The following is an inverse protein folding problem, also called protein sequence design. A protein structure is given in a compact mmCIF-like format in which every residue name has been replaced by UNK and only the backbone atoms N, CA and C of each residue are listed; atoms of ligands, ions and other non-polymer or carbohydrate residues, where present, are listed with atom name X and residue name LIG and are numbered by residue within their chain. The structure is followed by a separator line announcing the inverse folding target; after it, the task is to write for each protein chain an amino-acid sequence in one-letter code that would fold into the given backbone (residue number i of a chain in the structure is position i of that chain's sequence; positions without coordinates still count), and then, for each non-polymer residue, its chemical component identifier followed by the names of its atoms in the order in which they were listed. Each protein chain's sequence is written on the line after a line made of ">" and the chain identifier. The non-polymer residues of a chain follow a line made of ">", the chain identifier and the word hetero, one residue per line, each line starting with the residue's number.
data_IF_542375733854
#
_entry.id   IF_542375733854
#
_cell.length_a   1.000
_cell.length_b   1.000
_cell.length_c   1.000
_cell.angle_alpha   90.00
_cell.angle_beta   90.00
_cell.angle_gamma   90.00
#
_symmetry.space_group_name_H-M   'P 1'
#
loop_
_entity.id
_entity.type
_entity.pdbx_description
1 polymer ?
#
# COMPACT_ATOMS: atom_id res chain seq x y z
N UNK A 1 8.03 -21.39 -9.36
CA UNK A 1 7.34 -20.98 -7.74
C UNK A 1 6.88 -22.26 -7.57
N UNK A 2 6.92 -22.86 -6.97
CA UNK A 2 5.96 -24.17 -6.29
C UNK A 2 4.92 -23.54 -5.23
N UNK A 3 3.99 -23.72 -5.84
CA UNK A 3 2.75 -22.84 -4.98
C UNK A 3 1.99 -23.54 -3.47
N UNK A 4 1.99 -25.01 -3.49
CA UNK A 4 1.82 -25.96 -2.63
C UNK A 4 2.75 -25.82 -1.32
N UNK A 5 4.06 -25.60 -1.46
CA UNK A 5 5.31 -24.95 -0.40
C UNK A 5 5.40 -23.80 -0.57
N UNK A 6 5.01 -22.81 -0.70
CA UNK A 6 4.95 -21.31 -0.57
C UNK A 6 3.36 -21.38 0.48
N UNK A 7 2.07 -22.24 -0.17
CA UNK A 7 1.19 -21.96 0.96
C UNK A 7 1.43 -22.57 2.67
N UNK A 8 2.42 -23.79 2.60
CA UNK A 8 2.76 -24.51 3.88
C UNK A 8 3.64 -23.33 4.66
N UNK A 9 3.87 -22.57 4.19
CA UNK A 9 4.72 -21.16 5.32
C UNK A 9 3.90 -20.46 5.60
N UNK A 10 2.18 -20.49 5.47
CA UNK A 10 0.94 -19.20 5.94
C UNK A 10 0.42 -20.69 6.68
N UNK A 11 0.62 -20.23 8.00
CA UNK A 11 0.02 -21.51 8.71
C UNK A 11 -1.78 -20.84 8.91
N UNK A 12 -2.21 -20.06 8.82
CA UNK A 12 -3.29 -19.42 8.62
C UNK A 12 -4.56 -20.10 7.89
N UNK A 13 -3.34 -20.01 6.50
CA UNK A 13 -4.43 -20.52 5.16
C UNK A 13 -4.83 -22.34 5.45
N UNK A 14 -4.22 -23.00 6.52
CA UNK A 14 -4.49 -24.59 6.68
C UNK A 14 -5.60 -24.23 8.00
N UNK A 15 -6.51 -23.97 7.42
CA UNK A 15 -7.89 -24.15 8.83
C UNK A 15 -9.52 -24.10 8.02
N UNK A 16 -10.72 -24.64 8.66
CA UNK A 16 -11.23 -24.34 8.10
C UNK A 16 -12.55 -22.89 8.68
N UNK A 17 -13.20 -22.54 8.19
CA UNK A 17 -14.07 -21.64 8.51
C UNK A 17 -15.38 -21.80 7.72
N UNK A 18 -16.56 -22.03 8.81
CA UNK A 18 -18.01 -22.29 8.24
C UNK A 18 -18.10 -23.74 8.15
N UNK A 19 -17.36 -24.43 8.51
CA UNK A 19 -16.43 -25.90 8.19
C UNK A 19 -16.02 -26.14 6.47
N UNK A 20 -15.51 -25.02 5.69
CA UNK A 20 -15.42 -25.14 5.14
C UNK A 20 -13.81 -24.87 4.52
N UNK A 21 -13.13 -25.39 3.90
CA UNK A 21 -12.02 -24.65 3.17
C UNK A 21 -11.57 -23.64 3.22
N UNK A 22 -10.50 -22.60 4.24
CA UNK A 22 -10.33 -21.25 3.95
C UNK A 22 -9.99 -21.03 2.35
N UNK A 23 -10.60 -19.93 1.87
CA UNK A 23 -10.39 -19.28 0.91
C UNK A 23 -10.00 -17.64 0.81
N UNK A 24 -8.71 -17.22 0.71
CA UNK A 24 -8.69 -15.36 1.25
C UNK A 24 -7.87 -14.87 0.01
N UNK A 25 -9.31 -13.88 -0.29
CA UNK A 25 -9.34 -13.23 -0.82
C UNK A 25 -9.84 -11.58 -0.66
N UNK A 26 -8.71 -11.50 0.40
CA UNK A 26 -8.86 -9.95 0.95
C UNK A 26 -6.97 -9.40 1.20
N UNK A 27 -6.24 -9.61 0.51
CA UNK A 27 -4.77 -9.69 0.44
C UNK A 27 -4.44 -7.54 0.57
N UNK A 28 -5.47 -7.64 -0.35
CA UNK A 28 -5.32 -5.70 -1.04
C UNK A 28 -6.11 -5.09 0.42
N UNK A 29 -6.63 -5.43 0.93
CA UNK A 29 -6.66 -5.05 2.86
C UNK A 29 -5.84 -5.70 4.00
N UNK A 30 -5.26 -6.49 3.89
CA UNK A 30 -4.07 -6.89 4.53
C UNK A 30 -3.66 -8.16 3.94
N UNK A 31 -2.52 -8.64 3.95
CA UNK A 31 -1.92 -9.60 3.33
C UNK A 31 -1.93 -11.28 4.31
N UNK A 32 -1.74 -12.44 4.31
CA UNK A 32 -1.54 -13.19 5.26
C UNK A 32 0.32 -13.17 5.67
N UNK A 33 0.68 -13.93 6.60
CA UNK A 33 2.10 -13.98 7.34
C UNK A 33 2.75 -15.31 7.18
N UNK A 34 3.84 -15.26 6.65
CA UNK A 34 4.73 -16.65 6.34
C UNK A 34 5.47 -16.89 8.08
N UNK A 35 5.86 -18.14 8.14
CA UNK A 35 6.08 -18.50 9.60
C UNK A 35 7.46 -17.84 9.61
N UNK A 36 8.45 -17.68 8.90
CA UNK A 36 9.32 -16.94 8.61
C UNK A 36 9.51 -15.49 9.79
N UNK A 37 8.20 -14.82 9.24
CA UNK A 37 8.32 -13.65 10.10
C UNK A 37 7.70 -13.57 11.58
N UNK A 38 6.65 -14.80 11.56
CA UNK A 38 6.35 -14.89 13.07
C UNK A 38 7.48 -15.15 14.41
N UNK A 39 8.30 -16.36 13.70
CA UNK A 39 9.62 -16.88 14.46
C UNK A 39 10.70 -15.71 14.49
N UNK A 40 10.31 -14.71 13.65
CA UNK A 40 11.30 -13.69 13.68
C UNK A 40 10.67 -12.55 15.00
N UNK A 41 9.36 -12.28 15.13
CA UNK A 41 8.74 -11.08 16.12
C UNK A 41 9.22 -11.97 17.27
N UNK A 42 8.74 -13.40 17.34
CA UNK A 42 8.95 -14.33 18.76
C UNK A 42 10.00 -14.38 19.06
N UNK A 43 10.96 -14.85 18.11
CA UNK A 43 12.75 -14.69 18.69
C UNK A 43 13.41 -12.84 19.21
N UNK A 44 12.73 -11.75 18.47
CA UNK A 44 13.28 -10.76 18.98
C UNK A 44 12.51 -10.29 20.45
N UNK A 45 11.11 -10.95 20.01
CA UNK A 45 10.70 -10.42 22.13
C UNK A 45 11.27 -11.74 22.86
N UNK A 46 11.60 -12.77 23.02
CA UNK A 46 12.19 -14.01 23.41
C UNK A 46 13.59 -13.79 24.25
N UNK A 47 14.96 -13.30 23.14
CA UNK A 47 16.04 -13.26 23.42
C UNK A 47 16.49 -12.07 23.32
N UNK A 48 16.08 -10.90 22.47
CA UNK A 48 17.24 -9.89 22.59
C UNK A 48 16.11 -8.61 22.39
N UNK A 49 14.96 -8.44 22.79
CA UNK A 49 14.64 -7.01 23.17
C UNK A 49 14.90 -6.24 24.13
N UNK A 50 15.39 -5.15 23.27
CA UNK A 50 15.31 -3.64 24.16
C UNK A 50 14.94 -2.57 23.64
N UNK A 51 15.24 -1.57 23.96
CA UNK A 51 15.17 -0.48 23.53
C UNK A 51 16.49 0.16 22.51
N UNK A 52 16.53 1.41 21.32
CA UNK A 52 17.61 0.72 20.48
C UNK A 52 18.43 2.36 20.62
N UNK A 53 19.36 2.52 20.21
CA UNK A 53 20.38 3.70 20.22
C UNK A 53 21.05 4.29 21.37
N UNK A 54 20.69 3.94 22.40
CA UNK A 54 20.79 4.46 23.41
C UNK A 54 20.99 3.08 24.82
N UNK A 55 21.39 1.97 24.37
CA UNK A 55 21.83 0.85 24.95
C UNK A 55 22.71 0.28 24.59
N UNK A 56 23.81 1.15 25.71
CA UNK A 56 25.08 0.57 26.02
C UNK A 56 25.53 -1.14 26.14
N UNK A 57 24.38 -1.92 26.48
CA UNK A 57 24.71 -2.92 27.08
C UNK A 57 24.23 -4.25 25.82
N UNK A 58 24.98 -5.36 26.12
CA UNK A 58 24.40 -6.11 24.98
C UNK A 58 23.10 -6.69 24.14
N UNK A 59 22.01 -6.38 24.68
CA UNK A 59 20.50 -6.82 23.91
C UNK A 59 20.36 -5.58 23.09
N UNK A 60 20.68 -4.03 24.07
CA UNK A 60 20.76 -2.84 23.77
C UNK A 60 21.21 -3.12 21.99
N UNK A 61 22.52 -3.06 21.90
CA UNK A 61 23.16 -3.37 20.61
C UNK A 61 22.65 -4.71 20.06
N UNK A 62 22.14 -5.13 19.92
CA UNK A 62 21.63 -6.33 19.18
C UNK A 62 20.03 -5.86 18.70
N UNK A 63 19.45 -5.28 19.27
CA UNK A 63 18.34 -4.62 19.07
C UNK A 63 18.49 -3.71 18.14
N UNK A 64 19.29 -2.78 18.18
CA UNK A 64 19.67 -1.47 17.21
C UNK A 64 20.13 -2.33 16.03
N UNK A 65 20.82 -3.21 16.30
CA UNK A 65 21.70 -4.00 15.11
C UNK A 65 20.73 -4.07 14.07
N UNK A 66 19.70 -5.10 14.54
CA UNK A 66 18.84 -5.90 14.10
C UNK A 66 17.22 -4.45 13.54
N UNK A 67 17.21 -3.52 14.13
CA UNK A 67 16.67 -2.53 13.82
C UNK A 67 16.97 -1.79 12.37
N UNK A 68 18.41 -1.22 12.53
CA UNK A 68 19.03 -0.72 11.35
C UNK A 68 19.38 -1.61 10.64
N UNK A 69 19.84 -2.97 10.31
CA UNK A 69 19.56 -4.17 9.51
C UNK A 69 17.98 -4.07 8.59
N UNK A 70 17.13 -4.04 9.35
CA UNK A 70 16.13 -3.91 8.34
C UNK A 70 15.70 -2.53 7.97
N UNK A 71 16.48 -2.01 7.97
CA UNK A 71 16.54 -0.49 7.42
C UNK A 71 17.15 -0.18 5.86
N UNK A 72 18.17 -1.09 6.67
CA UNK A 72 18.95 -1.55 5.21
C UNK A 72 18.19 -2.47 3.90
N UNK A 73 17.49 -3.58 4.60
CA UNK A 73 16.65 -4.40 3.61
C UNK A 73 15.38 -3.38 2.49
N UNK A 74 15.22 -2.76 3.60
CA UNK A 74 14.20 -1.48 3.13
C UNK A 74 14.83 -0.75 1.99
N UNK A 75 15.78 -0.25 1.94
CA UNK A 75 16.43 0.53 1.55
C UNK A 75 16.85 -0.17 0.08
N UNK A 76 17.52 -1.68 0.50
CA UNK A 76 17.67 -2.64 -1.10
C UNK A 76 16.13 -2.70 -1.34
N UNK A 77 15.14 -3.32 -1.38
CA UNK A 77 14.11 -3.47 -1.43
C UNK A 77 13.26 -2.60 -2.42
N UNK A 78 13.34 -1.51 -2.52
CA UNK A 78 13.09 -0.57 -3.22
C UNK A 78 14.06 0.45 -3.79
N UNK A 79 15.27 -0.02 -3.89
CA UNK A 79 16.87 -0.11 -4.65
C UNK A 79 16.86 1.70 -4.26
N UNK A 80 16.23 2.17 -2.82
CA UNK A 80 16.96 3.95 -2.50
C UNK A 80 18.48 3.67 -2.42
N UNK A 81 18.82 5.10 -2.24
CA UNK A 81 20.08 5.69 -2.65
C UNK A 81 21.06 5.42 -1.25
N UNK A 82 20.62 6.10 -0.20
CA UNK A 82 20.91 6.07 1.20
C UNK A 82 19.57 5.25 2.48
N UNK A 83 20.08 4.88 3.41
CA UNK A 83 18.95 4.32 4.63
C UNK A 83 18.39 5.44 5.21
N UNK A 84 19.36 7.02 5.20
CA UNK A 84 18.79 8.02 5.41
C UNK A 84 17.13 8.33 4.79
N UNK A 85 17.57 7.86 3.66
CA UNK A 85 16.26 7.93 3.04
C UNK A 85 14.77 7.50 3.10
N UNK A 86 15.08 6.34 4.02
CA UNK A 86 14.29 5.62 4.94
C UNK A 86 13.85 5.81 6.06
N UNK A 87 12.14 6.09 6.76
CA UNK A 87 11.55 6.43 8.14
C UNK A 87 10.56 5.36 8.19
N UNK A 88 10.80 4.91 9.23
CA UNK A 88 9.75 3.92 9.71
C UNK A 88 8.58 4.87 10.29
N UNK A 89 7.74 4.50 9.93
CA UNK A 89 6.11 5.04 10.24
C UNK A 89 5.24 3.55 10.48
N UNK A 90 3.77 4.21 10.83
CA UNK A 90 2.98 3.64 11.38
C UNK A 90 2.15 2.81 10.22
N UNK A 91 2.65 3.01 9.08
CA UNK A 91 2.10 3.23 7.92
C UNK A 91 1.69 3.74 6.76
N UNK A 92 1.97 3.01 5.36
CA UNK A 92 1.29 4.24 4.21
C UNK A 92 0.65 5.41 4.83
N UNK A 93 -0.48 5.90 5.40
CA UNK A 93 -1.42 7.12 5.98
C UNK A 93 -0.47 7.49 6.34
N UNK A 94 0.26 7.28 7.75
CA UNK A 94 0.98 8.09 8.77
C UNK A 94 2.28 8.87 7.57
N UNK A 95 3.13 7.86 6.77
CA UNK A 95 4.06 8.13 5.48
C UNK A 95 3.29 9.58 4.91
N UNK A 96 2.15 9.62 4.06
CA UNK A 96 1.50 10.30 3.37
C UNK A 96 1.58 11.44 4.47
N UNK A 97 0.55 11.42 5.78
CA UNK A 97 0.16 12.44 6.26
C UNK A 97 1.73 13.36 6.97
N UNK A 98 2.86 12.91 6.92
CA UNK A 98 4.33 13.47 7.48
C UNK A 98 4.84 14.34 6.31
N UNK A 99 4.30 13.70 4.97
CA UNK A 99 4.71 14.70 3.76
C UNK A 99 3.85 15.59 3.43
N UNK A 100 2.53 15.34 3.78
CA UNK A 100 1.91 16.59 4.09
C UNK A 100 1.65 17.76 4.86
N UNK A 101 1.93 17.21 6.11
CA UNK A 101 2.17 18.11 7.28
C UNK A 101 3.39 18.87 7.26
N UNK A 102 4.79 18.11 7.07
CA UNK A 102 5.69 18.85 6.62
C UNK A 102 6.27 19.53 5.23
N UNK A 103 6.64 19.12 4.67
CA UNK A 103 6.66 19.47 3.27
C UNK A 103 5.32 20.41 2.47
N UNK A 104 4.44 19.51 2.28
CA UNK A 104 2.98 20.43 2.04
C UNK A 104 3.11 21.41 3.20
N UNK A 105 2.58 21.61 4.21
CA UNK A 105 2.20 22.94 4.74
C UNK A 105 3.58 24.33 4.21
N UNK A 106 4.98 23.74 4.07
CA UNK A 106 5.84 24.53 4.40
C UNK A 106 5.89 25.69 2.84
N UNK A 107 5.81 24.64 2.10
CA UNK A 107 6.25 24.75 0.62
C UNK A 107 4.89 24.86 -0.63
N UNK A 108 3.19 24.80 0.36
CA UNK A 108 2.25 25.10 -1.10
C UNK A 108 2.25 26.61 -0.07
N UNK A 109 1.41 27.80 -1.37
CA UNK A 109 0.73 28.71 -0.85
C UNK A 109 -0.91 28.74 -1.43
N UNK A 110 -1.23 29.88 -1.06
CA UNK A 110 -2.50 30.55 -2.18
C UNK A 110 -1.92 30.74 -3.50
N UNK A 111 -3.13 30.26 -4.45
CA UNK A 111 -3.08 30.31 -5.59
C UNK A 111 -2.14 29.14 -6.56
N UNK A 112 -1.15 28.09 -5.71
CA UNK A 112 -0.92 27.05 -6.12
C UNK A 112 -2.03 25.91 -6.01
N UNK A 113 -0.85 24.54 -6.66
CA UNK A 113 -1.67 23.68 -6.91
C UNK A 113 -1.12 22.51 -6.64
N UNK A 114 -2.63 21.51 -6.01
CA UNK A 114 -2.00 19.85 -5.39
C UNK A 114 -3.07 19.16 -6.95
N UNK A 115 -2.15 18.02 -7.02
CA UNK A 115 -2.43 17.19 -8.54
C UNK A 115 -3.16 15.97 -7.20
N UNK A 116 -3.92 15.20 -7.98
CA UNK A 116 -3.86 13.50 -7.11
C UNK A 116 -4.92 12.85 -8.21
N UNK A 117 -5.63 11.84 -8.30
CA UNK A 117 -6.32 11.34 -8.69
C UNK A 117 -7.62 10.67 -8.37
N UNK A 118 -8.75 10.71 -9.45
CA UNK A 118 -10.24 10.03 -8.62
C UNK A 118 -10.38 8.82 -7.90
N UNK A 119 -9.07 8.00 -8.49
CA UNK A 119 -8.63 6.72 -8.07
C UNK A 119 -8.06 6.54 -6.70
N UNK A 120 -7.42 7.48 -6.34
CA UNK A 120 -6.74 7.54 -4.78
C UNK A 120 -7.09 7.06 -3.61
N UNK A 121 -7.05 6.07 -2.54
CA UNK A 121 -7.06 5.72 -1.51
C UNK A 121 -7.48 7.23 -0.76
N UNK A 122 -8.44 7.12 0.33
CA UNK A 122 -8.54 7.78 0.74
C UNK A 122 -7.17 8.55 2.03
N UNK A 123 -6.38 7.99 2.21
CA UNK A 123 -4.70 8.12 3.23
C UNK A 123 -4.29 9.12 1.82
N UNK A 124 -4.32 9.26 0.36
CA UNK A 124 -4.18 9.75 -0.25
C UNK A 124 -5.03 11.23 -0.94
N UNK A 125 -6.13 10.93 -0.47
CA UNK A 125 -6.78 12.21 -0.44
C UNK A 125 -6.59 13.27 0.70
N UNK A 126 -7.42 13.02 1.83
CA UNK A 126 -7.53 13.32 2.98
C UNK A 126 -6.79 14.55 3.47
N UNK A 127 -5.09 14.33 3.22
CA UNK A 127 -3.93 15.10 4.07
C UNK A 127 -3.61 16.28 3.03
N UNK A 128 -4.13 16.13 1.29
CA UNK A 128 -4.04 17.15 0.75
C UNK A 128 -5.04 17.91 0.50
N UNK A 129 -5.98 17.82 1.30
CA UNK A 129 -7.15 18.21 1.17
C UNK A 129 -7.59 19.28 2.41
N UNK A 130 -6.47 18.91 3.95
CA UNK A 130 -5.89 19.54 4.58
C UNK A 130 -4.81 20.56 4.14
N UNK A 131 -4.15 20.35 3.62
CA UNK A 131 -3.23 21.24 3.15
C UNK A 131 -3.79 22.56 1.87
N UNK A 132 -4.31 21.88 1.15
CA UNK A 132 -5.12 23.02 0.54
C UNK A 132 -6.36 24.05 0.87
N UNK A 133 -6.86 23.66 2.29
CA UNK A 133 -7.67 24.05 3.09
C UNK A 133 -6.99 25.22 4.05
N UNK A 134 -6.00 24.77 4.64
CA UNK A 134 -4.64 25.49 5.92
C UNK A 134 -3.97 26.55 4.65
N UNK A 135 -3.54 26.37 3.54
CA UNK A 135 -2.56 27.33 2.48
C UNK A 135 -3.60 27.95 1.43
N UNK A 136 -4.78 27.68 1.12
CA UNK A 136 -5.24 28.13 0.39
C UNK A 136 -5.41 27.81 -1.74
N UNK A 137 -4.27 26.71 -1.65
CA UNK A 137 -4.20 25.85 -2.25
C UNK A 137 -5.47 25.16 -3.42
N UNK A 138 -5.27 24.66 -4.75
CA UNK A 138 -6.51 24.39 -5.47
C UNK A 138 -6.00 22.45 -5.02
N UNK A 139 -7.29 21.80 -5.11
CA UNK A 139 -6.53 20.23 -5.33
C UNK A 139 -7.64 20.28 -6.45
N UNK A 140 -6.90 19.58 -7.48
CA UNK A 140 -7.02 19.29 -8.77
C UNK A 140 -6.94 17.60 -9.04
N UNK A 141 -7.83 17.14 -9.83
CA UNK A 141 -7.87 15.89 -10.06
C UNK A 141 -7.86 15.24 -11.70
N UNK A 142 -6.84 14.67 -11.39
CA UNK A 142 -6.67 13.75 -12.57
C UNK A 142 -7.61 12.90 -13.52
N UNK A 143 -8.09 13.19 -14.52
CA UNK A 143 -9.60 12.52 -14.84
C UNK A 143 -9.45 10.88 -15.21
N UNK A 144 -9.94 10.41 -15.39
CA UNK A 144 -9.97 8.57 -15.73
C UNK A 144 -10.43 8.30 -16.91
N UNK A 145 -9.83 7.87 -17.73
CA UNK A 145 -10.55 6.91 -19.23
C UNK A 145 -11.51 5.69 -18.87
N UNK A 146 -12.26 5.59 -19.70
CA UNK A 146 -13.61 4.74 -19.59
C UNK A 146 -12.84 3.69 -18.74
N UNK A 147 -11.68 2.68 -19.15
CA UNK A 147 -11.57 1.72 -18.66
C UNK A 147 -10.73 2.03 -17.07
N UNK A 148 -11.17 2.84 -16.62
CA UNK A 148 -10.27 3.24 -15.14
C UNK A 148 -8.73 3.71 -15.37
N UNK A 149 -7.91 3.60 -16.58
CA UNK A 149 -6.61 4.37 -16.62
C UNK A 149 -6.29 5.63 -16.85
N UNK A 150 -5.30 6.38 -16.52
CA UNK A 150 -4.98 7.81 -16.03
C UNK A 150 -4.06 7.48 -18.05
N UNK A 151 -4.39 9.06 -18.62
CA UNK A 151 -3.74 9.27 -20.09
C UNK A 151 -2.69 10.17 -19.83
N UNK A 152 -1.52 10.25 -20.41
CA UNK A 152 0.01 10.52 -20.31
C UNK A 152 -0.57 12.07 -20.89
N UNK A 153 -1.58 11.94 -21.78
CA UNK A 153 -2.01 13.36 -21.95
C UNK A 153 -3.09 14.24 -20.95
N UNK A 154 -3.77 14.14 -20.88
CA UNK A 154 -4.84 14.45 -19.68
C UNK A 154 -3.87 14.54 -18.20
N UNK A 155 -2.86 14.30 -18.28
CA UNK A 155 -1.55 14.14 -17.02
C UNK A 155 -0.95 16.03 -17.20
N UNK A 156 -0.85 16.06 -18.69
CA UNK A 156 0.06 17.18 -19.06
C UNK A 156 -0.85 18.36 -19.11
N UNK A 157 -2.08 18.09 -19.38
CA UNK A 157 -2.91 19.31 -19.41
C UNK A 157 -3.85 19.97 -17.75
N UNK A 158 -3.52 18.74 -17.28
CA UNK A 158 -3.85 19.12 -15.44
C UNK A 158 -2.57 19.64 -15.03
N UNK A 159 -1.62 19.12 -14.81
CA UNK A 159 -0.21 19.58 -14.21
C UNK A 159 -0.14 20.96 -15.37
N UNK A 160 0.46 22.01 -14.14
CA UNK A 160 0.37 23.30 -15.01
C UNK A 160 1.93 24.07 -14.01
N UNK A 161 2.38 25.04 -14.34
CA UNK A 161 3.44 25.94 -13.88
C UNK A 161 3.05 26.31 -12.39
N UNK A 162 1.91 26.06 -11.68
CA UNK A 162 1.64 26.16 -10.21
C UNK A 162 1.55 25.22 -9.60
N UNK A 163 1.41 23.77 -10.36
CA UNK A 163 1.36 22.73 -9.30
C UNK A 163 2.87 22.44 -8.50
N UNK A 164 2.68 22.12 -7.55
CA UNK A 164 3.82 22.09 -6.33
C UNK A 164 3.43 20.58 -5.91
N UNK A 165 2.77 19.79 -6.08
CA UNK A 165 2.54 18.89 -5.52
C UNK A 165 1.79 17.66 -6.61
N UNK A 166 2.48 16.84 -7.16
CA UNK A 166 1.73 15.74 -7.67
C UNK A 166 1.74 14.29 -6.88
N UNK A 167 0.66 13.97 -6.41
CA UNK A 167 0.90 12.50 -5.85
C UNK A 167 -0.90 11.65 -6.53
N UNK A 168 0.36 10.14 -6.46
CA UNK A 168 -0.52 9.43 -7.57
C UNK A 168 0.07 8.14 -6.67
N UNK A 169 -1.56 7.00 -6.54
CA UNK A 169 -1.36 6.13 -6.06
C UNK A 169 -0.38 5.51 -7.54
N UNK A 170 0.33 4.22 -7.31
CA UNK A 170 1.00 3.34 -8.00
C UNK A 170 0.26 2.39 -9.09
N UNK A 171 -0.89 1.49 -7.60
CA UNK A 171 -1.55 0.24 -8.06
C UNK A 171 -2.54 0.61 -7.41
N UNK A 172 -3.72 0.89 -8.25
CA UNK A 172 -5.30 1.01 -7.97
C UNK A 172 -5.79 -0.56 -6.67
N UNK A 173 -6.29 -0.10 -5.48
CA UNK A 173 -6.39 -0.53 -4.36
C UNK A 173 -8.08 -1.64 -5.13
N UNK A 174 -8.43 -0.48 -5.87
CA UNK A 174 -9.51 -0.97 -6.69
C UNK A 174 -10.01 -1.57 -7.73
N UNK A 175 -9.41 -1.16 -8.63
CA UNK A 175 -9.29 -0.96 -10.56
C UNK A 175 -8.12 -2.19 -10.80
N UNK A 176 -7.06 -1.85 -10.01
CA UNK A 176 -5.86 -2.76 -10.35
C UNK A 176 -5.24 -2.36 -11.55
N UNK A 177 -5.65 -0.85 -11.49
CA UNK A 177 -4.85 -0.22 -12.83
C UNK A 177 -3.22 -0.05 -12.19
N UNK A 178 -2.64 -0.01 -13.01
CA UNK A 178 -1.06 0.13 -12.77
C UNK A 178 -0.88 1.53 -13.69
N UNK A 179 -0.74 2.75 -12.88
CA UNK A 179 -0.29 4.18 -13.10
C UNK A 179 0.95 4.48 -13.71
N UNK A 180 1.12 5.29 -14.76
CA UNK A 180 2.97 5.46 -15.36
C UNK A 180 3.24 6.40 -14.35
N UNK A 181 3.34 6.32 -13.44
CA UNK A 181 4.13 6.96 -11.88
C UNK A 181 5.40 7.33 -12.65
N UNK A 182 6.33 7.19 -13.23
CA UNK A 182 7.56 7.11 -13.83
C UNK A 182 7.44 8.60 -14.64
N UNK A 183 6.01 8.73 -15.55
CA UNK A 183 6.40 9.49 -16.55
C UNK A 183 5.28 10.76 -16.68
N UNK A 184 4.03 10.41 -15.41
CA UNK A 184 3.59 11.15 -14.39
C UNK A 184 4.88 12.25 -13.86
N UNK A 185 5.76 11.83 -12.96
CA UNK A 185 7.00 12.53 -12.54
C UNK A 185 7.48 13.24 -12.93
N UNK A 186 7.59 12.59 -14.18
CA UNK A 186 8.73 13.46 -15.34
C UNK A 186 8.09 14.81 -15.70
N UNK A 187 6.71 15.03 -15.54
CA UNK A 187 6.10 15.60 -15.86
C UNK A 187 5.80 16.76 -14.83
N UNK A 188 5.57 16.55 -13.85
CA UNK A 188 5.54 16.65 -12.67
C UNK A 188 6.58 17.77 -12.22
N UNK A 189 7.93 16.82 -12.50
CA UNK A 189 9.21 17.80 -12.39
C UNK A 189 9.63 19.32 -13.66
N UNK A 190 8.95 18.65 -14.63
CA UNK A 190 9.15 19.71 -16.17
C UNK A 190 8.22 21.38 -15.62
N UNK A 191 7.59 20.96 -14.49
CA UNK A 191 6.67 21.92 -13.70
C UNK A 191 7.03 22.53 -12.66
N UNK A 192 8.20 22.11 -12.17
CA UNK A 192 8.68 22.37 -10.80
C UNK A 192 8.11 21.84 -10.18
N UNK A 193 7.08 20.95 -9.65
CA UNK A 193 6.57 20.15 -8.82
C UNK A 193 6.99 18.66 -8.34
N UNK A 194 6.64 18.44 -7.50
CA UNK A 194 7.55 17.21 -6.56
C UNK A 194 6.22 16.11 -6.76
N UNK A 195 6.91 14.63 -6.70
CA UNK A 195 6.07 13.57 -7.17
C UNK A 195 6.18 12.77 -5.67
N UNK A 196 4.50 12.74 -5.19
CA UNK A 196 4.67 11.40 -3.92
C UNK A 196 3.57 10.38 -4.59
N UNK A 197 4.74 8.83 -4.24
CA UNK A 197 3.47 7.84 -4.70
C UNK A 197 3.26 7.09 -3.55
N UNK A 198 1.71 6.99 -3.75
CA UNK A 198 1.45 6.06 -2.66
C UNK A 198 1.53 4.17 -3.35
N UNK A 199 2.70 3.90 -2.70
CA UNK A 199 2.61 2.54 -3.11
C UNK A 199 2.51 1.33 -2.80
N UNK A 200 1.06 1.82 -1.66
CA UNK A 200 0.63 0.36 -0.71
C UNK A 200 0.32 -1.24 -1.26
N UNK A 201 -0.09 -0.70 -2.63
CA UNK A 201 -0.59 -1.59 -3.64
C UNK A 201 0.45 -2.24 -4.89
N UNK A 202 1.73 -1.42 -4.44
CA UNK A 202 2.47 -1.47 -5.77
C UNK A 202 4.00 -2.46 -5.26
N UNK A 203 4.31 -1.78 -3.76
CA UNK A 203 5.27 -2.44 -3.52
C UNK A 203 5.15 -4.30 -2.78
N UNK A 204 3.80 -4.62 -2.50
CA UNK A 204 3.96 -6.34 -2.37
C UNK A 204 3.89 -7.29 -3.26
N UNK A 205 3.65 -6.18 -4.43
CA UNK A 205 3.23 -6.97 -5.50
C UNK A 205 3.97 -6.74 -6.76
N UNK A 206 5.02 -6.05 -7.17
CA UNK A 206 5.62 -6.00 -8.09
C UNK A 206 7.16 -5.22 -7.76
N UNK A 207 8.62 -5.43 -8.06
CA UNK A 207 9.72 -4.39 -8.24
C UNK A 207 9.13 -3.22 -8.17
N UNK A 208 9.95 -2.34 -7.28
CA UNK A 208 9.97 -1.02 -7.16
C UNK A 208 11.33 -0.69 -6.88
N UNK A 209 11.86 0.32 -7.76
CA UNK A 209 12.97 0.76 -7.91
C UNK A 209 12.37 2.63 -7.95
N UNK A 210 12.97 3.31 -6.70
CA UNK A 210 12.72 5.21 -6.66
C UNK A 210 13.39 5.59 -7.21
N UNK A 211 14.84 5.17 -7.64
CA UNK A 211 15.44 5.78 -8.46
C UNK A 211 14.98 5.70 -9.97
N UNK A 212 14.77 4.80 -10.69
CA UNK A 212 14.13 4.88 -11.67
C UNK A 212 12.45 5.60 -12.17
N UNK A 213 11.83 5.21 -10.96
CA UNK A 213 10.66 5.92 -10.99
C UNK A 213 10.81 7.42 -10.73
N UNK A 214 11.98 8.17 -10.34
CA UNK A 214 12.70 8.83 -9.94
C UNK A 214 11.78 9.93 -8.76
N UNK A 215 10.53 8.97 -8.38
CA UNK A 215 9.66 9.89 -7.26
C UNK A 215 10.56 10.51 -6.11
N UNK A 216 10.02 11.56 -5.79
CA UNK A 216 10.33 12.25 -4.85
C UNK A 216 9.90 12.00 -3.40
N UNK A 217 8.71 11.30 -3.25
CA UNK A 217 8.48 10.45 -1.71
C UNK A 217 7.67 9.41 -2.25
N UNK A 218 8.03 8.46 -1.50
CA UNK A 218 7.67 6.71 -1.98
C UNK A 218 7.05 6.53 -0.07
N UNK A 219 5.57 6.07 -0.12
CA UNK A 219 4.90 5.23 0.70
C UNK A 219 4.50 3.63 0.92
N UNK A 220 4.63 3.11 1.56
CA UNK A 220 4.51 1.58 1.41
C UNK A 220 4.22 1.12 3.04
N UNK A 221 3.13 0.22 2.87
CA UNK A 221 2.78 -0.65 4.56
C UNK A 221 3.16 -1.95 4.00
N UNK A 222 3.82 -2.41 5.69
CA UNK A 222 4.32 -3.70 5.64
C UNK A 222 3.37 -5.20 5.70
N UNK A 223 1.88 -4.21 6.41
CA UNK A 223 0.82 -5.30 6.88
C UNK A 223 0.41 -5.93 5.16
N UNK A 224 0.59 -5.24 4.39
CA UNK A 224 -0.12 -5.60 2.63
C UNK A 224 1.05 -6.85 2.38
N UNK A 225 2.60 -6.55 2.45
CA UNK A 225 3.38 -7.44 1.82
C UNK A 225 4.19 -8.33 3.10
N UNK A 226 3.16 -9.26 3.13
CA UNK A 226 3.60 -10.27 4.52
C UNK A 226 4.08 -9.80 5.96
N UNK A 227 4.26 -8.25 5.81
CA UNK A 227 5.00 -7.72 6.72
C UNK A 227 4.40 -7.74 7.85
N UNK A 228 4.46 -7.41 9.47
CA UNK A 228 3.63 -7.00 10.83
C UNK A 228 2.43 -5.68 10.41
N UNK A 229 1.14 -5.62 11.28
CA UNK A 229 0.68 -4.47 11.22
C UNK A 229 1.50 -3.58 12.18
N UNK A 230 0.99 -2.24 12.02
CA UNK A 230 1.52 -0.68 12.64
C UNK A 230 2.98 -1.00 12.43
N UNK A 231 3.78 -1.42 11.10
CA UNK A 231 4.65 -0.88 10.45
C UNK A 231 4.68 -0.38 8.96
N UNK A 232 5.29 0.84 8.53
CA UNK A 232 4.94 1.09 6.83
C UNK A 232 6.41 2.18 7.07
N UNK A 233 6.83 2.98 6.04
CA UNK A 233 7.87 3.48 5.26
C UNK A 233 7.56 4.31 4.42
N UNK A 234 7.88 5.51 4.90
CA UNK A 234 8.35 6.68 4.13
C UNK A 234 9.77 6.57 3.47
N UNK A 235 9.82 6.47 2.00
CA UNK A 235 11.07 6.55 1.31
C UNK A 235 11.05 8.75 1.34
N UNK A 236 11.83 9.13 1.44
CA UNK A 236 12.08 10.77 0.73
C UNK A 236 13.35 11.22 0.35
N UNK A 237 13.71 11.69 -1.34
CA UNK A 237 15.17 11.77 -1.16
C UNK A 237 15.84 12.77 -0.09
N UNK A 238 17.18 12.49 0.02
CA UNK A 238 17.68 12.80 1.35
C UNK A 238 17.75 14.61 1.39
N UNK A 239 18.02 15.00 0.05
CA UNK A 239 17.69 16.71 -0.07
C UNK A 239 16.54 17.73 0.51
N UNK A 240 14.88 16.64 0.04
CA UNK A 240 14.09 16.92 0.76
C UNK A 240 14.06 16.96 2.23
N UNK A 241 13.84 15.74 2.34
CA UNK A 241 14.38 15.22 3.86
C UNK A 241 14.89 16.27 4.57
N UNK A 242 15.76 16.49 4.36
CA UNK A 242 17.13 17.92 4.83
C UNK A 242 15.88 18.82 5.06
N UNK A 243 15.48 19.53 4.30
CA UNK A 243 14.81 20.61 4.01
C UNK A 243 13.33 20.77 4.72
N UNK A 244 12.85 19.60 5.23
CA UNK A 244 11.77 19.62 5.74
C UNK A 244 11.83 19.37 7.49
N UNK A 245 11.04 20.09 7.94
CA UNK A 245 10.68 20.13 9.16
C UNK A 245 10.17 18.46 9.56
N UNK A 246 10.22 18.40 11.36
CA UNK A 246 9.77 17.44 11.97
C UNK A 246 7.99 17.66 12.41
N UNK A 247 7.28 16.57 12.67
CA UNK A 247 6.10 16.73 12.50
C UNK A 247 5.60 16.63 14.20
N UNK A 248 6.67 15.00 14.43
CA UNK A 248 5.87 14.74 15.95
C UNK A 248 7.23 14.86 16.61
N UNK A 249 7.43 15.30 17.74
CA UNK A 249 8.53 16.06 18.81
C UNK A 249 8.64 15.03 20.24
N UNK A 250 9.56 14.77 20.68
CA UNK A 250 10.09 13.81 21.74
C UNK A 250 11.43 13.64 21.48
N UNK A 251 11.48 12.40 22.41
CA UNK A 251 12.65 11.51 22.20
C UNK A 251 13.32 11.41 20.88
N UNK A 252 14.64 10.40 21.13
CA UNK A 252 15.31 9.76 19.93
C UNK A 252 15.51 10.68 18.82
N UNK A 253 14.81 11.67 18.66
CA UNK A 253 14.58 12.49 17.25
C UNK A 253 15.58 13.37 17.33
N UNK A 254 15.52 14.14 18.96
CA UNK A 254 16.76 15.31 19.26
C UNK A 254 17.97 14.99 19.13
N UNK A 255 18.94 16.23 18.76
CA UNK A 255 20.63 16.22 19.26
C UNK A 255 20.55 16.92 20.69
N UNK A 256 19.87 18.37 20.84
CA UNK A 256 20.20 19.09 21.94
C UNK A 256 18.57 19.79 22.18
N UNK A 257 18.66 19.46 23.78
CA UNK A 257 17.31 19.99 24.94
C UNK A 257 17.66 21.21 25.88
N UNK A 258 16.73 22.27 25.55
CA UNK A 258 17.41 23.51 26.63
C UNK A 258 15.95 24.19 27.19
N UNK A 259 15.83 24.69 27.83
CA UNK A 259 14.26 24.70 28.38
C UNK A 259 13.31 25.79 27.21
N UNK A 260 14.06 26.20 26.47
CA UNK A 260 13.29 26.97 25.56
C UNK A 260 13.86 26.84 23.91
N UNK A 261 14.88 26.29 23.76
CA UNK A 261 15.05 25.85 22.08
C UNK A 261 15.36 24.19 22.46
N UNK A 262 15.48 23.43 20.78
CA UNK A 262 15.80 22.16 21.09
C UNK A 262 16.78 22.09 19.70
N UNK A 263 17.51 21.37 19.36
CA UNK A 263 18.16 21.01 17.50
C UNK A 263 17.49 19.61 17.25
N UNK A 264 17.31 19.14 16.36
CA UNK A 264 17.01 17.70 15.40
C UNK A 264 18.22 16.92 15.00
N UNK A 265 18.17 15.73 15.29
CA UNK A 265 19.24 14.92 15.10
C UNK A 265 19.07 14.47 13.28
N UNK A 266 20.45 14.15 12.81
CA UNK A 266 20.39 14.27 11.61
C UNK A 266 18.98 12.64 10.92
N UNK A 267 19.18 12.98 9.73
CA UNK A 267 18.29 11.82 8.75
C UNK A 267 18.96 10.20 8.91
N UNK A 268 17.87 9.33 9.30
CA UNK A 268 16.37 9.30 9.38
C UNK A 268 15.77 9.68 10.56
N UNK A 269 16.37 9.52 11.29
CA UNK A 269 16.04 9.46 13.65
C UNK A 269 15.18 10.98 13.62
N UNK A 270 15.43 12.01 12.51
CA UNK A 270 14.27 13.31 12.86
C UNK A 270 12.99 13.36 12.51
N UNK A 271 12.64 12.22 11.88
CA UNK A 271 11.50 11.97 11.52
C UNK A 271 10.62 10.63 12.45
N UNK A 272 11.49 10.88 13.48
CA UNK A 272 11.46 9.09 14.16
C UNK A 272 11.46 9.00 15.47
N UNK A 273 10.15 10.03 16.34
CA UNK A 273 10.09 10.54 17.73
C UNK A 273 9.91 9.45 18.55
N UNK A 274 10.29 9.77 19.60
CA UNK A 274 9.97 8.45 20.52
C UNK A 274 10.70 6.65 20.49
N UNK A 275 10.42 6.21 21.28
CA UNK A 275 10.81 4.62 20.84
C UNK A 275 9.86 4.62 19.85
N UNK A 276 10.67 4.04 18.93
CA UNK A 276 10.28 3.37 17.45
C UNK A 276 9.68 2.07 17.54
N UNK A 277 9.50 1.53 16.06
CA UNK A 277 8.27 0.41 16.29
C UNK A 277 9.59 -0.61 16.35
N UNK A 278 10.20 -1.12 17.13
CA UNK A 278 11.63 -2.00 16.90
C UNK A 278 11.20 -3.34 16.40
N UNK A 279 10.39 -4.04 16.98
CA UNK A 279 10.15 -5.42 16.70
C UNK A 279 9.66 -6.18 15.20
N UNK A 280 8.55 -4.55 14.91
CA UNK A 280 7.90 -4.77 13.79
C UNK A 280 8.73 -4.27 12.25
N UNK A 281 9.67 -3.31 12.91
CA UNK A 281 10.52 -3.21 11.81
C UNK A 281 11.44 -4.78 11.33
N UNK A 282 11.78 -4.93 12.55
CA UNK A 282 12.59 -6.24 12.19
C UNK A 282 11.66 -7.17 11.46
N UNK A 283 10.34 -7.54 11.91
CA UNK A 283 9.49 -8.34 11.29
C UNK A 283 8.95 -8.20 9.24
N UNK A 284 9.19 -6.52 9.25
CA UNK A 284 9.31 -6.17 8.13
C UNK A 284 10.89 -6.52 7.09
N UNK A 285 11.21 -6.76 7.67
CA UNK A 285 12.74 -7.07 7.44
C UNK A 285 13.01 -8.38 6.87
N UNK A 286 12.00 -9.12 7.71
CA UNK A 286 12.11 -11.05 7.55
C UNK A 286 11.32 -11.18 6.57
N UNK A 287 10.07 -10.09 6.29
CA UNK A 287 9.40 -10.06 5.39
C UNK A 287 9.32 -10.13 4.01
N UNK A 288 10.24 -9.10 3.99
CA UNK A 288 11.35 -8.84 2.55
C UNK A 288 12.12 -9.50 2.13
N UNK A 289 12.93 -10.28 3.48
CA UNK A 289 14.14 -11.38 2.85
C UNK A 289 12.85 -12.90 2.31
N UNK A 290 12.15 -12.82 2.50
CA UNK A 290 10.75 -13.68 2.41
C UNK A 290 10.75 -13.34 0.52
N UNK A 291 10.13 -12.35 0.57
CA UNK A 291 9.56 -12.16 -0.61
C UNK A 291 10.90 -12.08 -2.22
N UNK A 292 12.15 -11.92 -1.17
CA UNK A 292 12.98 -11.63 -2.24
C UNK A 292 13.73 -13.01 -2.44
N UNK A 293 13.41 -14.30 -1.38
CA UNK A 293 13.17 -15.28 -1.87
C UNK A 293 12.66 -15.90 -2.89
N UNK A 294 11.43 -15.66 -2.97
CA UNK A 294 10.61 -16.28 -3.68
C UNK A 294 10.95 -15.48 -5.29
N UNK A 295 11.06 -14.53 -5.05
CA UNK A 295 11.26 -13.30 -6.30
C UNK A 295 10.13 -12.46 -6.74
N UNK A 296 10.34 -11.67 -6.56
CA UNK A 296 9.13 -10.04 -7.37
C UNK A 296 8.83 -10.77 -8.75
N UNK A 297 9.30 -10.79 -9.33
CA UNK A 297 9.32 -10.97 -10.78
C UNK A 297 8.61 -12.40 -10.97
N UNK A 298 8.57 -13.51 -10.05
CA UNK A 298 7.79 -14.32 -10.33
C UNK A 298 6.29 -14.32 -9.75
N UNK A 299 6.59 -13.53 -8.76
CA UNK A 299 5.63 -12.84 -7.69
C UNK A 299 4.24 -11.99 -8.97
N UNK A 300 4.45 -11.17 -9.45
CA UNK A 300 3.72 -10.59 -10.46
C UNK A 300 3.08 -10.94 -11.67
N UNK A 301 4.32 -12.46 -12.13
CA UNK A 301 3.98 -12.91 -13.29
C UNK A 301 3.33 -13.93 -12.50
N UNK A 302 3.10 -14.77 -11.40
CA UNK A 302 1.95 -15.22 -11.00
C UNK A 302 0.40 -14.44 -10.65
N UNK A 303 0.46 -13.32 -10.23
CA UNK A 303 -0.52 -12.40 -10.01
C UNK A 303 -1.03 -12.16 -11.12
N UNK A 304 -0.71 -11.85 -11.93
CA UNK A 304 -0.89 -11.69 -13.61
C UNK A 304 -1.60 -12.59 -14.11
N UNK A 305 -1.12 -13.95 -14.01
CA UNK A 305 -1.90 -14.99 -14.31
C UNK A 305 -3.08 -15.29 -13.56
N UNK A 306 -2.93 -15.04 -12.11
CA UNK A 306 -4.31 -15.61 -11.50
C UNK A 306 -5.67 -14.48 -11.67
N UNK A 307 -5.07 -13.19 -12.10
CA UNK A 307 -6.00 -11.47 -12.22
C UNK A 307 -6.40 -11.85 -13.95
N UNK A 308 -5.70 -13.03 -14.90
CA UNK A 308 -6.43 -13.00 -16.14
C UNK A 308 -7.37 -13.72 -15.66
N UNK A 309 -6.93 -15.05 -15.12
CA UNK A 309 -7.95 -16.35 -15.19
C UNK A 309 -9.31 -16.02 -14.63
N UNK A 310 -8.96 -15.02 -13.49
CA UNK A 310 -9.89 -14.56 -12.62
C UNK A 310 -11.25 -13.90 -13.60
N UNK A 311 -10.55 -12.56 -14.77
CA UNK A 311 -11.21 -12.03 -15.58
C UNK A 311 -12.16 -13.01 -16.05
N UNK A 312 -11.58 -14.00 -16.59
CA UNK A 312 -12.50 -15.27 -17.83
C UNK A 312 -13.41 -15.97 -16.95
N UNK A 313 -13.32 -16.20 -15.67
CA UNK A 313 -13.68 -17.32 -14.83
C UNK A 313 -15.06 -16.66 -13.96
N UNK A 314 -14.63 -15.04 -14.04
CA UNK A 314 -15.99 -14.26 -13.78
C UNK A 314 -17.06 -13.98 -15.00
N UNK A 315 -16.28 -13.94 -15.86
CA UNK A 315 -16.94 -13.99 -17.41
C UNK A 315 -18.12 -14.54 -17.61
N UNK A 316 -18.01 -15.83 -16.81
CA UNK A 316 -18.88 -16.66 -17.06
C UNK A 316 -20.62 -17.24 -16.25
N UNK A 317 -20.37 -15.61 -15.13
CA UNK A 317 -20.90 -15.23 -13.84
C UNK A 317 -21.97 -14.24 -14.73
N UNK A 318 -23.10 -14.81 -15.01
CA UNK A 318 -24.22 -13.69 -15.72
C UNK A 318 -24.57 -12.65 -14.64
N UNK A 319 -24.78 -11.73 -15.52
CA UNK A 319 -24.83 -10.18 -14.70
C UNK A 319 -23.61 -9.37 -13.69
N UNK A 320 -22.75 -10.03 -14.46
CA UNK A 320 -21.51 -9.42 -13.36
C UNK A 320 -20.99 -8.14 -14.19
N UNK A 321 -20.52 -7.13 -13.66
CA UNK A 321 -20.18 -5.99 -14.13
C UNK A 321 -18.36 -6.15 -13.07
N UNK A 322 -17.40 -6.14 -14.05
CA UNK A 322 -16.12 -6.08 -13.58
C UNK A 322 -15.66 -4.93 -13.72
N UNK A 323 -14.96 -3.60 -12.56
CA UNK A 323 -14.41 -2.48 -12.72
C UNK A 323 -12.93 -2.63 -13.21
N UNK A 324 -12.31 -1.82 -13.70
CA UNK A 324 -10.85 -1.56 -14.13
C UNK A 324 -10.43 -2.33 -15.83
N UNK A 325 -9.09 -1.89 -15.86
CA UNK A 325 -8.77 -2.26 -17.02
C UNK A 325 -8.57 -3.69 -17.20
N UNK A 326 -8.22 -4.03 -18.84
CA UNK A 326 -7.89 -5.65 -18.49
C UNK A 326 -6.54 -6.24 -18.13
N UNK A 327 -5.15 -5.32 -18.80
CA UNK A 327 -3.97 -5.55 -17.75
C UNK A 327 -3.95 -4.78 -16.61
N UNK A 328 -4.17 -5.79 -15.44
CA UNK A 328 -4.07 -5.29 -14.01
C UNK A 328 -3.28 -6.02 -13.09
N UNK A 329 -3.09 -5.71 -12.00
CA UNK A 329 -2.72 -6.01 -10.77
C UNK A 329 -3.57 -7.24 -10.18
N UNK A 330 -2.86 -7.93 -9.33
CA UNK A 330 -3.49 -9.44 -8.76
C UNK A 330 -4.85 -8.98 -7.91
N UNK A 331 -5.91 -8.58 -8.71
CA UNK A 331 -7.50 -7.81 -7.83
C UNK A 331 -8.21 -8.23 -8.83
N UNK A 332 -9.38 -8.42 -8.52
CA UNK A 332 -10.83 -8.21 -9.37
C UNK A 332 -11.66 -7.49 -8.43
N UNK A 333 -12.36 -6.12 -8.91
CA UNK A 333 -13.52 -5.39 -8.33
C UNK A 333 -14.63 -5.60 -9.37
N UNK A 334 -15.98 -6.07 -8.85
CA UNK A 334 -17.57 -6.38 -9.21
C UNK A 334 -18.65 -6.32 -8.54
N UNK A 335 -19.23 -6.13 -9.30
CA UNK A 335 -20.78 -6.20 -8.84
C UNK A 335 -21.71 -7.61 -9.77
N UNK A 336 -22.66 -7.84 -9.20
CA UNK A 336 -23.46 -8.80 -9.64
C UNK A 336 -24.88 -8.11 -9.70
N UNK A 337 -25.66 -8.05 -10.92
CA UNK A 337 -26.97 -7.48 -11.37
C UNK A 337 -27.70 -8.07 -10.06
N UNK A 338 -28.85 -7.24 -9.30
CA UNK A 338 -29.83 -7.23 -8.44
C UNK A 338 -29.29 -7.55 -7.32
N UNK A 339 -28.03 -7.57 -6.91
CA UNK A 339 -27.37 -8.55 -5.78
C UNK A 339 -26.50 -7.39 -5.10
N UNK A 340 -26.76 -7.13 -3.90
CA UNK A 340 -25.63 -5.88 -3.07
C UNK A 340 -24.68 -6.71 -2.68
N UNK A 341 -23.53 -6.11 -2.79
CA UNK A 341 -22.12 -6.42 -2.56
C UNK A 341 -21.95 -7.12 -1.32
N UNK A 342 -22.90 -6.27 -0.29
CA UNK A 342 -22.58 -6.89 1.51
C UNK A 342 -23.48 -8.40 1.34
N UNK A 343 -24.23 -8.87 0.39
CA UNK A 343 -25.09 -10.01 0.50
C UNK A 343 -24.15 -11.07 0.16
N UNK A 344 -23.61 -10.42 -1.38
CA UNK A 344 -22.20 -11.46 -2.17
C UNK A 344 -21.65 -11.34 -1.17
N UNK A 345 -20.75 -11.04 -0.37
CA UNK A 345 -19.37 -11.17 0.65
C UNK A 345 -20.37 -12.33 1.93
N UNK A 346 -21.79 -11.38 2.64
CA UNK A 346 -22.14 -12.99 3.09
C UNK A 346 -22.16 -14.21 2.88
N UNK A 347 -22.68 -14.42 1.82
CA UNK A 347 -23.13 -15.59 1.36
C UNK A 347 -21.49 -16.36 0.69
N UNK A 348 -20.65 -15.28 0.35
CA UNK A 348 -19.50 -16.07 0.31
C UNK A 348 -18.77 -16.90 1.50
N UNK A 349 -18.73 -15.88 2.44
CA UNK A 349 -18.12 -16.06 3.96
C UNK A 349 -18.71 -17.54 4.33
N UNK A 350 -20.28 -17.98 4.15
CA UNK A 350 -20.49 -19.03 4.33
C UNK A 350 -19.74 -20.34 3.76
N UNK A 351 -19.86 -19.97 2.41
CA UNK A 351 -18.47 -20.89 1.65
C UNK A 351 -17.02 -20.99 2.22
N UNK A 352 -16.73 -20.39 3.13
CA UNK A 352 -14.99 -20.45 3.59
C UNK A 352 -14.51 -19.53 2.55
N UNK A 353 -15.24 -18.36 1.48
CA UNK A 353 -14.32 -17.51 0.99
C UNK A 353 -14.64 -15.50 1.30
N UNK A 354 -13.14 -15.46 1.79
CA UNK A 354 -13.46 -14.12 2.13
C UNK A 354 -13.09 -13.22 1.68
N UNK A 355 -13.76 -12.01 0.90
CA UNK A 355 -13.89 -11.22 -0.05
C UNK A 355 -14.04 -10.01 0.87
N UNK A 356 -13.93 -8.89 0.11
CA UNK A 356 -14.26 -7.62 0.96
C UNK A 356 -15.82 -6.99 0.10
N UNK A 357 -16.61 -6.23 0.90
CA UNK A 357 -17.67 -5.48 0.29
C UNK A 357 -17.16 -3.81 0.85
N UNK A 358 -17.80 -2.77 -0.09
CA UNK A 358 -18.06 -1.58 0.33
C UNK A 358 -17.43 -0.73 -0.46
N UNK A 359 -16.82 0.42 -0.01
CA UNK A 359 -16.05 1.98 -1.11
C UNK A 359 -14.79 1.75 -1.02
N UNK A 360 -13.80 0.43 -0.11
CA UNK A 360 -12.18 0.29 -0.69
C UNK A 360 -11.36 1.36 -0.28
N UNK A 361 -12.35 2.42 1.09
CA UNK A 361 -11.56 3.93 1.38
C UNK A 361 -11.62 4.26 -0.18
N UNK A 362 -12.06 4.10 -0.98
CA UNK A 362 -11.80 5.31 -2.11
C UNK A 362 -13.33 5.71 -2.97
N UNK A 363 -14.00 6.52 -2.27
CA UNK A 363 -15.25 7.17 -2.02
C UNK A 363 -15.53 7.71 -3.44
N UNK A 364 -14.76 8.71 -3.99
CA UNK A 364 -15.14 9.43 -5.53
C UNK A 364 -14.77 8.75 -6.54
N UNK A 365 -14.07 7.30 -6.16
CA UNK A 365 -13.76 6.47 -7.96
C UNK A 365 -15.48 5.53 -7.74
N UNK A 366 -15.68 5.28 -6.46
CA UNK A 366 -17.56 5.04 -6.44
C UNK A 366 -18.20 6.00 -6.98
N UNK A 367 -18.03 6.92 -6.99
CA UNK A 367 -19.37 8.14 -7.48
C UNK A 367 -18.85 8.43 -8.83
N UNK A 368 -17.55 8.15 -9.32
CA UNK A 368 -17.21 8.01 -10.60
C UNK A 368 -18.00 7.00 -11.85
N UNK A 369 -17.46 5.58 -10.81
CA UNK A 369 -18.30 4.00 -11.28
C UNK A 369 -19.48 4.40 -11.09
N UNK A 370 -20.74 5.57 -11.21
CA UNK A 370 -21.85 5.00 -10.45
C UNK A 370 -21.71 3.87 -9.62
N UNK A 371 -21.30 3.66 -8.79
CA UNK A 371 -21.88 2.56 -7.77
C UNK A 371 -21.90 3.16 -6.31
N UNK A 372 -22.91 2.55 -5.59
CA UNK A 372 -23.02 2.77 -4.24
C UNK A 372 -22.01 2.06 -3.20
N UNK A 373 -21.63 0.60 -3.37
CA UNK A 373 -20.79 -0.03 -3.15
C UNK A 373 -20.24 -1.44 -4.16
N UNK A 374 -19.33 -1.95 -4.04
CA UNK A 374 -18.87 -3.08 -4.92
C UNK A 374 -18.32 -4.11 -3.60
N UNK A 375 -17.90 -5.51 -4.59
CA UNK A 375 -17.28 -6.70 -4.37
C UNK A 375 -16.06 -6.46 -4.67
N UNK A 376 -14.81 -7.25 -3.83
CA UNK A 376 -13.50 -7.05 -4.24
C UNK A 376 -12.84 -8.39 -3.87
N UNK A 377 -12.11 -9.37 -4.73
CA UNK A 377 -11.63 -10.27 -4.67
C UNK A 377 -9.94 -9.76 -4.98
N UNK A 378 -8.81 -9.71 -3.66
CA UNK A 378 -7.93 -9.71 -4.25
C UNK A 378 -7.13 -10.80 -3.81
N UNK A 379 -5.87 -11.44 -5.05
CA UNK A 379 -5.00 -12.44 -5.17
C UNK A 379 -3.64 -12.26 -4.35
N UNK A 380 -2.64 -12.63 -4.14
CA UNK A 380 -1.33 -12.77 -3.68
C UNK A 380 -0.81 -13.58 -3.58
N UNK A 381 0.39 -14.09 -3.32
CA UNK A 381 1.37 -15.29 -4.06
C UNK A 381 1.28 -16.48 -3.01
N UNK A 382 0.25 -16.81 -2.74
CA UNK A 382 -0.20 -18.28 -1.74
C UNK A 382 -1.52 -18.56 -2.59
N UNK A 383 -2.62 -17.46 -3.30
CA UNK A 383 -3.16 -18.06 -3.91
C UNK A 383 -3.30 -18.37 -5.07
N UNK A 384 -4.47 -19.22 -5.58
CA UNK A 384 -4.42 -20.04 -6.61
C UNK A 384 -5.30 -20.21 -7.54
N UNK A 385 -5.60 -20.83 -8.57
CA UNK A 385 -6.43 -21.20 -9.65
C UNK A 385 -7.72 -21.82 -9.39
N UNK A 386 -7.58 -22.70 -8.55
CA UNK A 386 -8.59 -23.97 -7.84
C UNK A 386 -9.77 -23.00 -7.04
N UNK A 387 -8.58 -22.27 -5.85
CA UNK A 387 -9.11 -21.28 -5.22
C UNK A 387 -10.49 -20.12 -5.91
N UNK A 388 -10.00 -19.77 -7.36
CA UNK A 388 -10.69 -18.91 -8.29
C UNK A 388 -11.78 -19.79 -8.59
N UNK A 389 -11.56 -21.10 -9.05
CA UNK A 389 -12.92 -21.85 -9.36
C UNK A 389 -13.90 -21.90 -8.87
N UNK A 390 -13.08 -22.02 -7.11
CA UNK A 390 -14.58 -22.31 -5.80
C UNK A 390 -14.92 -21.02 -5.59
N UNK A 391 -14.36 -20.13 -5.83
CA UNK A 391 -14.69 -18.27 -5.81
C UNK A 391 -15.93 -18.43 -6.70
N UNK A 392 -15.88 -18.62 -7.73
CA UNK A 392 -16.56 -18.32 -9.06
C UNK A 392 -17.54 -19.19 -8.67
N UNK A 393 -17.68 -20.18 -8.79
CA UNK A 393 -18.76 -21.50 -8.45
C UNK A 393 -19.42 -21.03 -7.77
N UNK A 394 -19.05 -20.85 -6.61
CA UNK A 394 -19.89 -20.05 -5.75
C UNK A 394 -20.70 -18.71 -5.61
N UNK A 395 -20.02 -17.97 -6.63
CA UNK A 395 -20.57 -16.98 -7.01
C UNK A 395 -22.03 -17.20 -7.99
N UNK A 396 -21.89 -18.18 -8.60
CA UNK A 396 -23.02 -18.99 -9.44
C UNK A 396 -24.04 -19.17 -8.89
N UNK A 397 -23.85 -20.12 -7.56
CA UNK A 397 -25.08 -20.87 -6.91
C UNK A 397 -25.13 -19.83 -5.89
N UNK A 398 -24.38 -19.08 -5.92
CA UNK A 398 -25.14 -17.47 -5.27
C UNK A 398 -26.44 -16.57 -5.94
N UNK A 399 -26.05 -16.57 -7.23
CA UNK A 399 -27.07 -15.96 -7.83
C UNK A 399 -28.64 -16.67 -8.30
N UNK A 400 -28.17 -18.08 -8.39
CA UNK A 400 -29.23 -18.98 -7.98
C UNK A 400 -30.14 -18.93 -7.14
N UNK A 401 -29.60 -18.98 -5.59
CA UNK A 401 -30.09 -18.52 -4.75
C UNK A 401 -30.96 -17.09 -4.87
N UNK A 402 -30.32 -16.01 -5.28
CA UNK A 402 -31.25 -14.98 -5.05
C UNK A 402 -32.22 -14.76 -6.25
N UNK A 403 -32.12 -15.36 -7.42
CA UNK A 403 -32.95 -15.21 -8.13
C UNK A 403 -33.90 -16.30 -8.06
N UNK A 404 -34.06 -17.03 -7.63
CA UNK A 404 -35.10 -18.29 -6.58
C UNK A 404 -35.83 -17.64 -5.57
N UNK A 405 -35.30 -16.33 -5.02
CA UNK A 405 -36.16 -16.22 -3.85
C UNK A 405 -37.23 -14.64 -4.26
N UNK A 406 -37.07 -14.40 -5.40
CA UNK A 406 -38.10 -12.77 -6.11
C UNK A 406 -39.24 -13.87 -6.92
#
# INVERSE_FOLDING_TARGET
>A
MNIHEIRKQFPILDQKVNGKQLVYFDSAATSQKPIQVIETLERYYKEYNSNVHRGVHTLGTKATDAYEGAREKVRKFINAKSMEEIIFTRGTTTALNTVAASYGLENVKEGDEIVISYMEHHSNIIPWQQVAKKTGATLKYLPLQPDGTISIEDARQTITPNTKIVSIMYVSNVLGTINPVKEIGAIAHENGAIMVVDGAQSTPHMKVDVQDLNCDFYALSAHKMCGPTGIGVLYGKKELLNNMEPIEFGGEMIDFVDLQESTWKELPWKFEAGTPIIGNAIGLGAAIDFLEEIGLDNIEKHEHELAQYALERLSEVDGVTIYGPKHRAGLVTFNIEDVHPHDVATVLDVEGIAVRAGHHCAQPLMKWLKASSTARASFYLYNTKEEIDTFVDSLIKTKEYFTNVI
#
